data_IF_969897026641
#
_entry.id   IF_969897026641
#
_cell.length_a   1.000
_cell.length_b   1.000
_cell.length_c   1.000
_cell.angle_alpha   90.00
_cell.angle_beta   90.00
_cell.angle_gamma   90.00
#
_symmetry.space_group_name_H-M   'P 1'
#
loop_
_entity.id
_entity.type
_entity.pdbx_description
1 polymer ?
#
# COMPACT_ATOMS: atom_id res chain seq x y z
N UNK A 1 13.18 -14.96 20.04
CA UNK A 1 12.74 -13.71 20.61
C UNK A 1 11.25 -13.52 20.45
N UNK A 2 10.70 -13.95 19.33
CA UNK A 2 9.26 -13.89 19.16
C UNK A 2 8.74 -15.21 18.62
N UNK A 3 7.42 -15.37 18.58
CA UNK A 3 6.85 -16.55 17.99
C UNK A 3 5.42 -16.40 17.54
N UNK A 4 5.14 -16.78 16.30
CA UNK A 4 3.76 -16.87 15.87
C UNK A 4 3.65 -16.70 14.37
N UNK A 5 2.44 -16.94 13.87
CA UNK A 5 2.09 -16.45 12.54
C UNK A 5 2.03 -14.93 12.57
N UNK A 6 2.62 -14.30 11.56
CA UNK A 6 2.90 -12.86 11.58
C UNK A 6 2.72 -12.32 10.18
N UNK A 7 1.89 -11.30 10.02
CA UNK A 7 1.71 -10.69 8.73
C UNK A 7 2.58 -9.45 8.61
N UNK A 8 3.88 -9.66 8.46
CA UNK A 8 4.78 -8.56 8.22
C UNK A 8 4.55 -8.13 6.79
N UNK A 9 3.48 -7.36 6.64
CA UNK A 9 2.91 -6.95 5.37
C UNK A 9 3.80 -6.82 4.14
N UNK B 1 21.53 -9.79 18.74
CA UNK B 1 20.43 -9.88 17.80
C UNK B 1 20.20 -8.58 17.05
N UNK B 2 21.27 -7.80 16.90
CA UNK B 2 21.17 -6.50 16.27
C UNK B 2 20.88 -6.65 14.79
N UNK B 3 20.49 -5.54 14.16
CA UNK B 3 20.45 -5.51 12.72
C UNK B 3 20.49 -4.10 12.16
N UNK B 4 21.42 -3.84 11.27
CA UNK B 4 21.46 -2.57 10.58
C UNK B 4 22.87 -2.28 10.11
N UNK B 5 22.96 -1.36 9.16
CA UNK B 5 24.27 -0.92 8.71
C UNK B 5 25.02 -0.32 9.89
N UNK B 6 26.29 -0.69 10.01
CA UNK B 6 27.05 -0.46 11.22
C UNK B 6 28.48 -0.11 10.83
N UNK B 7 29.21 0.42 11.79
CA UNK B 7 30.59 0.83 11.54
C UNK B 7 31.39 0.65 12.80
N UNK B 8 32.07 -0.49 12.90
CA UNK B 8 32.89 -0.77 14.04
C UNK B 8 34.32 -0.40 13.67
N UNK B 9 34.74 0.76 14.17
CA UNK B 9 36.09 1.24 13.96
C UNK B 9 36.44 1.60 12.52
N UNK C 1 42.25 -0.88 15.90
CA UNK C 1 41.66 -0.40 17.14
C UNK C 1 41.10 -1.50 18.03
N UNK C 2 40.25 -2.35 17.45
CA UNK C 2 39.65 -3.46 18.19
C UNK C 2 40.65 -4.58 18.46
N UNK C 3 40.22 -5.58 19.24
CA UNK C 3 41.05 -6.70 19.60
C UNK C 3 40.54 -8.03 19.09
N UNK C 4 39.95 -8.80 19.99
CA UNK C 4 39.36 -10.07 19.65
C UNK C 4 38.40 -10.53 20.74
N UNK C 5 38.26 -11.84 20.90
CA UNK C 5 37.41 -12.48 21.90
C UNK C 5 36.06 -11.77 22.04
N UNK C 6 35.32 -11.75 20.92
CA UNK C 6 34.03 -11.08 20.87
C UNK C 6 32.98 -11.91 20.13
N UNK C 7 31.83 -11.31 19.89
CA UNK C 7 30.72 -12.02 19.26
C UNK C 7 29.86 -11.06 18.45
N UNK C 8 29.86 -11.24 17.15
CA UNK C 8 29.17 -10.33 16.27
C UNK C 8 27.96 -10.97 15.63
N UNK C 9 27.74 -12.23 16.00
CA UNK C 9 26.57 -12.94 15.52
C UNK C 9 25.32 -12.54 16.29
N UNK D 1 25.48 -16.82 22.10
CA UNK D 1 25.30 -15.50 22.67
C UNK D 1 26.58 -14.90 23.21
N UNK D 2 27.30 -15.68 24.03
CA UNK D 2 28.44 -15.14 24.75
C UNK D 2 29.62 -14.92 23.81
N UNK D 3 30.64 -14.24 24.31
CA UNK D 3 31.86 -14.06 23.55
C UNK D 3 33.06 -13.73 24.40
N UNK D 4 34.14 -14.47 24.23
CA UNK D 4 35.39 -14.12 24.86
C UNK D 4 36.14 -15.37 25.27
N UNK D 5 37.39 -15.17 25.67
CA UNK D 5 38.11 -16.25 26.34
C UNK D 5 37.35 -16.66 27.60
N UNK D 6 37.33 -17.95 27.86
CA UNK D 6 36.51 -18.52 28.92
C UNK D 6 37.25 -19.67 29.57
N UNK D 7 36.68 -20.16 30.66
CA UNK D 7 37.24 -21.31 31.36
C UNK D 7 36.14 -22.10 32.03
N UNK D 8 35.66 -23.13 31.34
CA UNK D 8 34.68 -24.02 31.89
C UNK D 8 35.44 -25.26 32.32
N UNK D 9 35.11 -25.70 33.53
CA UNK D 9 35.76 -26.87 34.12
C UNK D 9 37.27 -26.72 34.24
N UNK E 1 33.02 -26.75 39.80
CA UNK E 1 32.46 -27.94 40.42
C UNK E 1 30.95 -27.90 40.48
N UNK E 2 30.37 -26.96 39.74
CA UNK E 2 28.92 -26.77 39.71
C UNK E 2 28.21 -27.94 39.04
N UNK E 3 26.88 -27.97 39.16
CA UNK E 3 26.07 -28.99 38.53
C UNK E 3 24.61 -28.58 38.47
N UNK E 4 23.98 -28.74 37.32
CA UNK E 4 22.54 -28.59 37.25
C UNK E 4 22.11 -27.97 35.95
N UNK E 5 20.79 -27.79 35.82
CA UNK E 5 20.16 -27.18 34.65
C UNK E 5 20.87 -25.92 34.20
N UNK E 6 21.20 -25.85 32.92
CA UNK E 6 21.95 -24.69 32.43
C UNK E 6 21.82 -24.44 30.93
N UNK E 7 22.09 -23.20 30.52
CA UNK E 7 22.05 -22.84 29.11
C UNK E 7 23.22 -21.89 28.94
N UNK E 8 23.81 -21.81 27.75
CA UNK E 8 24.97 -20.96 27.65
C UNK E 8 24.58 -20.36 26.32
N UNK E 9 25.25 -19.27 26.00
CA UNK E 9 24.99 -18.57 24.75
C UNK E 9 23.67 -17.84 24.77
N UNK F 1 17.53 -20.59 24.65
CA UNK F 1 17.03 -19.75 25.72
C UNK F 1 17.08 -20.47 27.05
N UNK F 2 16.19 -21.43 27.22
CA UNK F 2 16.17 -22.21 28.45
C UNK F 2 16.64 -23.62 28.14
N UNK F 3 16.85 -24.42 29.18
CA UNK F 3 17.32 -25.77 28.97
C UNK F 3 17.16 -26.60 30.22
N UNK F 4 16.20 -27.52 30.23
CA UNK F 4 16.02 -28.38 31.37
C UNK F 4 15.02 -29.48 31.14
N UNK F 5 14.61 -30.15 32.23
CA UNK F 5 13.63 -31.20 32.12
C UNK F 5 12.25 -30.59 32.02
N UNK F 6 12.08 -29.62 31.12
CA UNK F 6 10.81 -28.95 30.97
C UNK F 6 9.80 -29.86 30.28
N UNK F 7 9.20 -30.77 31.04
CA UNK F 7 8.20 -31.66 30.46
C UNK F 7 7.23 -30.81 29.67
N UNK F 8 6.99 -31.18 28.42
CA UNK F 8 6.12 -30.37 27.58
C UNK F 8 5.07 -31.33 27.04
N UNK F 9 3.83 -30.99 27.32
CA UNK F 9 2.70 -31.83 26.95
C UNK F 9 2.40 -32.85 28.02
N UNK G 1 -3.96 -28.19 28.46
CA UNK G 1 -4.51 -27.96 27.14
C UNK G 1 -4.24 -26.57 26.61
N UNK G 2 -2.96 -26.25 26.45
CA UNK G 2 -2.54 -24.95 25.95
C UNK G 2 -2.67 -24.88 24.43
N UNK G 3 -2.26 -23.75 23.88
CA UNK G 3 -2.36 -23.56 22.45
C UNK G 3 -1.88 -22.21 21.98
N UNK G 4 -2.62 -21.59 21.07
CA UNK G 4 -2.17 -20.35 20.44
C UNK G 4 -0.81 -20.53 19.79
N UNK G 5 -0.03 -19.45 19.77
CA UNK G 5 1.31 -19.45 19.21
C UNK G 5 2.28 -18.98 20.29
N UNK G 6 3.23 -19.83 20.64
CA UNK G 6 4.07 -19.62 21.81
C UNK G 6 5.55 -19.63 21.44
N UNK G 7 6.29 -18.73 22.07
CA UNK G 7 7.74 -18.69 21.93
C UNK G 7 8.33 -19.23 23.22
N UNK G 8 8.48 -20.55 23.30
CA UNK G 8 8.90 -21.17 24.54
C UNK G 8 10.39 -21.03 24.72
N UNK G 9 10.75 -19.89 25.32
CA UNK G 9 12.14 -19.57 25.61
C UNK G 9 13.01 -19.36 24.39
N UNK H 1 6.79 -0.19 3.94
CA UNK H 1 6.11 0.77 4.79
C UNK H 1 6.80 0.98 6.12
N UNK H 2 7.83 0.18 6.37
CA UNK H 2 8.61 0.27 7.59
C UNK H 2 10.07 0.57 7.25
N UNK H 3 10.79 1.04 8.27
CA UNK H 3 12.06 1.73 8.10
C UNK H 3 13.09 1.15 7.17
N UNK H 4 13.63 -0.03 7.48
CA UNK H 4 14.61 -0.62 6.59
C UNK H 4 15.79 -1.30 7.27
N UNK H 5 16.15 -0.86 8.48
CA UNK H 5 17.15 -1.55 9.30
C UNK H 5 16.45 -1.95 10.58
N UNK H 6 15.75 -3.08 10.54
CA UNK H 6 14.90 -3.50 11.63
C UNK H 6 15.44 -4.77 12.27
N UNK H 7 15.19 -4.89 13.57
CA UNK H 7 15.41 -6.13 14.29
C UNK H 7 14.11 -6.65 14.85
N UNK H 8 13.63 -7.76 14.30
CA UNK H 8 12.50 -8.44 14.86
C UNK H 8 13.04 -9.63 15.61
N UNK H 9 12.96 -9.55 16.94
CA UNK H 9 13.43 -10.64 17.77
C UNK H 9 14.94 -10.70 17.84
N UNK I 1 -13.52 -33.06 26.54
CA UNK I 1 -13.89 -32.30 27.71
C UNK I 1 -15.14 -31.48 27.50
N UNK I 2 -15.83 -31.74 26.40
CA UNK I 2 -17.02 -31.00 26.00
C UNK I 2 -18.19 -31.97 25.83
N UNK I 3 -19.38 -31.40 25.73
CA UNK I 3 -20.63 -32.16 25.64
C UNK I 3 -20.63 -33.31 24.66
N UNK I 4 -20.51 -33.01 23.37
CA UNK I 4 -20.46 -34.06 22.37
C UNK I 4 -21.29 -33.77 21.14
N UNK I 5 -22.32 -32.94 21.27
CA UNK I 5 -23.13 -32.48 20.14
C UNK I 5 -22.95 -30.98 20.08
N UNK I 6 -21.88 -30.55 19.43
CA UNK I 6 -21.56 -29.15 19.28
C UNK I 6 -21.55 -28.77 17.81
N UNK I 7 -21.76 -27.48 17.55
CA UNK I 7 -21.70 -26.96 16.19
C UNK I 7 -20.65 -25.87 16.08
N UNK I 8 -19.40 -26.26 15.92
CA UNK I 8 -18.36 -25.29 15.69
C UNK I 8 -18.55 -24.73 14.30
N UNK I 9 -19.35 -23.67 14.26
CA UNK I 9 -19.77 -23.05 13.03
C UNK I 9 -18.63 -22.77 12.06
N UNK J 1 -16.10 -21.60 9.26
CA UNK J 1 -16.57 -20.30 9.69
C UNK J 1 -15.73 -19.69 10.79
N UNK J 2 -14.58 -20.30 11.06
CA UNK J 2 -13.67 -19.80 12.08
C UNK J 2 -12.28 -19.55 11.48
N UNK J 3 -11.39 -19.05 12.34
CA UNK J 3 -10.09 -18.58 11.95
C UNK J 3 -9.37 -19.91 11.88
N UNK J 4 -8.21 -19.96 11.23
CA UNK J 4 -7.59 -21.26 10.97
C UNK J 4 -6.41 -21.70 11.81
N UNK J 5 -6.15 -20.99 12.91
CA UNK J 5 -5.22 -21.44 13.94
C UNK J 5 -6.05 -21.63 15.20
N UNK J 6 -6.60 -22.82 15.32
CA UNK J 6 -7.39 -23.24 16.47
C UNK J 6 -6.74 -24.46 17.09
N UNK J 7 -6.95 -24.62 18.38
CA UNK J 7 -6.36 -25.74 19.09
C UNK J 7 -7.39 -26.42 19.96
N UNK J 8 -8.27 -27.17 19.34
CA UNK J 8 -9.24 -27.93 20.07
C UNK J 8 -8.48 -29.04 20.76
N UNK J 9 -8.28 -28.83 22.05
CA UNK J 9 -7.58 -29.79 22.87
C UNK J 9 -8.41 -31.05 23.08
N UNK K 1 -26.65 -25.56 12.78
CA UNK K 1 -26.82 -24.36 13.59
C UNK K 1 -27.31 -24.65 14.99
N UNK K 2 -27.60 -25.91 15.28
CA UNK K 2 -28.24 -26.27 16.55
C UNK K 2 -27.37 -27.23 17.34
N UNK K 3 -27.79 -27.43 18.59
CA UNK K 3 -27.16 -28.35 19.52
C UNK K 3 -26.87 -29.74 18.99
N UNK K 4 -27.90 -30.50 18.65
CA UNK K 4 -27.68 -31.87 18.23
C UNK K 4 -28.69 -32.89 18.71
N UNK K 5 -29.39 -32.60 19.81
CA UNK K 5 -30.39 -33.50 20.37
C UNK K 5 -31.75 -32.87 20.12
N UNK K 6 -32.31 -33.16 18.96
CA UNK K 6 -33.57 -32.58 18.52
C UNK K 6 -34.60 -33.67 18.27
N UNK K 7 -35.87 -33.27 18.33
CA UNK K 7 -36.98 -34.20 18.11
C UNK K 7 -38.14 -33.50 17.44
N UNK K 8 -38.18 -33.58 16.11
CA UNK K 8 -39.23 -32.95 15.35
C UNK K 8 -40.34 -33.96 15.08
N UNK K 9 -41.33 -33.92 15.96
CA UNK K 9 -42.47 -34.82 15.88
C UNK K 9 -43.32 -34.61 14.64
N UNK L 1 -47.57 -31.11 11.96
CA UNK L 1 -48.23 -30.25 12.91
C UNK L 1 -47.69 -28.84 12.89
N UNK L 2 -46.94 -28.53 11.84
CA UNK L 2 -46.34 -27.22 11.63
C UNK L 2 -46.70 -26.70 10.24
N UNK L 3 -46.51 -25.40 10.07
CA UNK L 3 -46.88 -24.70 8.85
C UNK L 3 -46.45 -25.34 7.55
N UNK L 4 -45.15 -25.41 7.30
CA UNK L 4 -44.66 -26.04 6.09
C UNK L 4 -43.54 -25.28 5.41
N UNK L 5 -43.47 -23.96 5.61
CA UNK L 5 -42.38 -23.14 5.10
C UNK L 5 -41.74 -22.42 6.29
N UNK L 6 -40.79 -23.12 6.93
CA UNK L 6 -40.13 -22.61 8.12
C UNK L 6 -38.62 -22.79 8.01
N UNK L 7 -37.89 -21.97 8.75
CA UNK L 7 -36.43 -22.03 8.73
C UNK L 7 -35.83 -22.52 10.04
N UNK L 8 -35.08 -23.61 9.97
CA UNK L 8 -34.30 -24.07 11.09
C UNK L 8 -32.85 -24.04 10.65
N UNK L 9 -32.21 -22.93 10.98
CA UNK L 9 -30.86 -22.68 10.56
C UNK L 9 -29.84 -23.52 11.30
N UNK M 1 -32.34 -18.93 5.77
CA UNK M 1 -32.36 -17.65 6.46
C UNK M 1 -33.74 -17.05 6.62
N UNK M 2 -34.64 -17.34 5.68
CA UNK M 2 -35.97 -16.76 5.63
C UNK M 2 -37.05 -17.83 5.68
N UNK M 3 -38.29 -17.36 5.84
CA UNK M 3 -39.46 -18.19 5.99
C UNK M 3 -39.61 -19.34 5.01
N UNK M 4 -39.79 -19.04 3.74
CA UNK M 4 -40.05 -20.08 2.77
C UNK M 4 -41.11 -19.74 1.74
N UNK M 5 -42.01 -18.82 2.09
CA UNK M 5 -43.04 -18.32 1.17
C UNK M 5 -42.81 -16.82 1.02
N UNK M 6 -41.88 -16.45 0.16
CA UNK M 6 -41.50 -15.07 -0.09
C UNK M 6 -41.67 -14.76 -1.57
N UNK M 7 -41.99 -13.50 -1.84
CA UNK M 7 -42.40 -13.13 -3.20
C UNK M 7 -41.62 -11.95 -3.76
N UNK M 8 -40.32 -12.12 -3.91
CA UNK M 8 -39.49 -11.08 -4.47
C UNK M 8 -40.24 -10.99 -5.78
N UNK M 9 -40.60 -9.75 -6.10
CA UNK M 9 -41.30 -9.45 -7.32
C UNK M 9 -40.21 -8.85 -8.18
N UNK N 1 -34.17 -7.21 -11.66
CA UNK N 1 -34.98 -6.11 -11.16
C UNK N 1 -34.58 -5.62 -9.78
N UNK N 2 -33.50 -6.20 -9.27
CA UNK N 2 -32.96 -5.87 -7.96
C UNK N 2 -31.50 -5.44 -8.12
N UNK N 3 -30.88 -5.09 -7.00
CA UNK N 3 -29.57 -4.48 -6.98
C UNK N 3 -28.52 -5.12 -7.86
N UNK N 4 -28.15 -6.35 -7.59
CA UNK N 4 -27.24 -7.08 -8.46
C UNK N 4 -26.15 -7.85 -7.75
N UNK N 5 -25.77 -7.37 -6.57
CA UNK N 5 -24.83 -8.07 -5.69
C UNK N 5 -25.53 -8.24 -4.35
N UNK N 6 -26.32 -9.30 -4.24
CA UNK N 6 -27.19 -9.49 -3.09
C UNK N 6 -26.81 -10.78 -2.36
N UNK N 7 -27.17 -10.83 -1.09
CA UNK N 7 -27.04 -12.05 -0.32
C UNK N 7 -28.38 -12.41 0.28
N UNK N 8 -29.05 -13.38 -0.32
CA UNK N 8 -30.19 -13.99 0.28
C UNK N 8 -29.62 -15.19 1.01
N UNK N 9 -30.08 -15.39 2.24
CA UNK N 9 -29.55 -16.41 3.11
C UNK N 9 -29.36 -17.78 2.47
N UNK O 1 -22.27 -16.26 1.45
CA UNK O 1 -23.01 -15.44 2.39
C UNK O 1 -22.73 -13.96 2.26
N UNK O 2 -22.25 -13.55 1.09
CA UNK O 2 -21.99 -12.15 0.81
C UNK O 2 -22.71 -11.69 -0.45
N UNK O 3 -22.81 -10.37 -0.57
CA UNK O 3 -23.36 -9.72 -1.75
C UNK O 3 -22.07 -9.98 -2.48
N UNK O 4 -22.08 -9.76 -3.80
CA UNK O 4 -20.92 -10.10 -4.62
C UNK O 4 -19.75 -9.25 -5.08
N UNK O 5 -19.96 -7.95 -5.38
CA UNK O 5 -18.85 -7.14 -5.92
C UNK O 5 -18.23 -7.05 -4.55
N UNK O 6 -16.95 -7.27 -4.51
CA UNK O 6 -16.19 -7.19 -3.28
C UNK O 6 -14.74 -7.14 -3.75
N UNK O 7 -13.94 -6.38 -3.03
CA UNK O 7 -12.55 -6.20 -3.43
C UNK O 7 -11.62 -6.36 -2.26
N UNK O 8 -10.90 -7.48 -2.24
CA UNK O 8 -9.95 -7.75 -1.18
C UNK O 8 -8.57 -7.59 -1.78
N UNK O 9 -8.17 -6.32 -1.85
CA UNK O 9 -6.96 -5.92 -2.55
C UNK O 9 -5.67 -6.35 -1.87
N UNK P 1 -2.10 -7.67 3.75
CA UNK P 1 -1.99 -6.58 4.71
C UNK P 1 -3.04 -6.60 5.80
N UNK P 2 -3.59 -7.78 6.06
CA UNK P 2 -4.61 -8.00 7.08
C UNK P 2 -4.15 -9.10 8.04
N UNK P 3 -4.89 -9.25 9.14
CA UNK P 3 -4.54 -10.13 10.23
C UNK P 3 -4.08 -11.54 9.90
N UNK P 4 -4.96 -12.39 9.36
CA UNK P 4 -4.53 -13.71 8.99
C UNK P 4 -5.44 -14.87 9.33
N UNK P 5 -6.27 -14.71 10.36
CA UNK P 5 -7.24 -15.75 10.76
C UNK P 5 -8.62 -15.10 10.70
N UNK P 6 -9.20 -15.04 9.51
CA UNK P 6 -10.40 -14.27 9.26
C UNK P 6 -11.56 -15.15 8.81
N UNK P 7 -12.76 -14.67 9.12
CA UNK P 7 -14.00 -15.25 8.63
C UNK P 7 -14.80 -14.26 7.81
N UNK P 8 -14.47 -14.14 6.54
CA UNK P 8 -15.27 -13.30 5.70
C UNK P 8 -16.45 -14.19 5.58
N UNK P 9 -17.43 -14.04 6.46
CA UNK P 9 -18.63 -14.88 6.44
C UNK P 9 -18.59 -16.02 5.45
N UNK Q 1 -6.69 -2.21 -5.37
CA UNK Q 1 -6.77 -1.38 -4.18
C UNK Q 1 -7.88 -0.35 -4.26
N UNK Q 2 -8.68 -0.42 -5.31
CA UNK Q 2 -9.80 0.46 -5.53
C UNK Q 2 -11.07 -0.37 -5.74
N UNK Q 3 -12.22 0.28 -5.62
CA UNK Q 3 -13.51 -0.37 -5.64
C UNK Q 3 -13.74 -1.40 -6.73
N UNK Q 4 -13.74 -0.97 -7.98
CA UNK Q 4 -13.97 -1.92 -9.07
C UNK Q 4 -14.90 -1.39 -10.13
N UNK Q 5 -15.78 -0.46 -9.76
CA UNK Q 5 -16.73 0.15 -10.69
C UNK Q 5 -16.42 1.63 -10.74
N UNK Q 6 -15.44 1.98 -11.56
CA UNK Q 6 -15.01 3.36 -11.73
C UNK Q 6 -15.04 3.74 -13.20
N UNK Q 7 -15.32 5.00 -13.46
CA UNK Q 7 -15.24 5.52 -14.81
C UNK Q 7 -14.07 6.47 -14.93
N UNK Q 8 -12.87 5.94 -15.08
CA UNK Q 8 -11.71 6.78 -15.25
C UNK Q 8 -12.44 7.23 -16.49
N UNK Q 9 -12.44 8.56 -16.65
CA UNK Q 9 -13.14 9.29 -17.70
C UNK Q 9 -12.40 9.13 -19.01
N UNK R 1 -11.11 13.53 -19.66
CA UNK R 1 -11.61 14.59 -18.81
C UNK R 1 -10.56 15.11 -17.83
N UNK R 2 -9.42 14.45 -17.79
CA UNK R 2 -8.30 14.86 -16.93
C UNK R 2 -7.02 15.01 -17.76
N UNK R 3 -6.05 15.65 -17.13
CA UNK R 3 -4.78 15.99 -17.75
C UNK R 3 -4.00 14.92 -18.48
N UNK R 4 -3.50 13.91 -17.78
CA UNK R 4 -2.62 12.96 -18.44
C UNK R 4 -1.42 12.51 -17.63
N UNK R 5 -1.01 13.31 -16.63
CA UNK R 5 0.11 12.98 -15.76
C UNK R 5 -0.48 12.74 -14.38
N UNK R 6 -1.00 11.53 -14.19
CA UNK R 6 -1.75 11.12 -13.02
C UNK R 6 -1.10 9.91 -12.39
N UNK R 7 -1.43 9.67 -11.13
CA UNK R 7 -0.92 8.49 -10.44
C UNK R 7 -1.94 7.90 -9.49
N UNK R 8 -2.65 6.89 -9.97
CA UNK R 8 -3.63 6.26 -9.14
C UNK R 8 -2.87 5.25 -8.30
N UNK R 9 -2.90 5.53 -7.00
CA UNK R 9 -2.07 4.84 -6.04
C UNK R 9 -2.26 3.34 -5.99
N UNK S 1 -20.12 8.32 -17.32
CA UNK S 1 -20.62 9.45 -16.57
C UNK S 1 -20.99 9.10 -15.14
N UNK S 2 -21.22 7.82 -14.86
CA UNK S 2 -21.62 7.36 -13.55
C UNK S 2 -20.78 6.18 -13.08
N UNK S 3 -20.96 5.85 -11.80
CA UNK S 3 -20.23 4.82 -11.10
C UNK S 3 -20.10 3.45 -11.74
N UNK S 4 -21.20 2.72 -11.90
CA UNK S 4 -21.06 1.36 -12.36
C UNK S 4 -21.96 0.33 -11.71
N UNK S 5 -22.46 0.61 -10.50
CA UNK S 5 -23.32 -0.32 -9.77
C UNK S 5 -24.68 0.35 -9.62
N UNK S 6 -25.50 0.22 -10.65
CA UNK S 6 -26.79 0.88 -10.75
C UNK S 6 -27.89 -0.14 -11.01
N UNK S 7 -29.11 0.27 -10.70
CA UNK S 7 -30.29 -0.54 -10.98
C UNK S 7 -31.45 0.32 -11.40
N UNK S 8 -31.44 0.76 -12.66
CA UNK S 8 -32.55 1.52 -13.18
C UNK S 8 -33.72 0.57 -13.27
N UNK S 9 -34.69 0.83 -12.41
CA UNK S 9 -35.86 -0.03 -12.29
C UNK S 9 -36.74 0.05 -13.52
N UNK T 1 -41.06 4.16 -15.79
CA UNK T 1 -41.90 5.07 -15.03
C UNK T 1 -41.37 6.49 -15.01
N UNK T 2 -40.61 6.82 -16.04
CA UNK T 2 -40.02 8.14 -16.20
C UNK T 2 -40.43 8.72 -17.56
N UNK T 3 -40.11 10.00 -17.75
CA UNK T 3 -40.44 10.69 -18.98
C UNK T 3 -40.08 9.97 -20.26
N UNK T 4 -38.78 9.80 -20.51
CA UNK T 4 -38.35 9.11 -21.71
C UNK T 4 -37.20 9.79 -22.44
N UNK T 5 -37.05 11.10 -22.25
CA UNK T 5 -36.06 11.90 -22.96
C UNK T 5 -35.09 12.39 -21.90
N UNK T 6 -34.12 11.55 -21.59
CA UNK T 6 -33.24 11.70 -20.44
C UNK T 6 -31.79 11.65 -20.87
N UNK T 7 -30.91 12.05 -19.96
CA UNK T 7 -29.48 11.97 -20.24
C UNK T 7 -28.71 11.30 -19.11
N UNK T 8 -28.60 9.98 -19.17
CA UNK T 8 -27.74 9.27 -18.27
C UNK T 8 -26.40 9.18 -18.96
N UNK T 9 -25.63 10.25 -18.77
CA UNK T 9 -24.37 10.45 -19.44
C UNK T 9 -23.41 9.27 -19.39
N UNK U 1 -26.04 15.56 -23.37
CA UNK U 1 -25.85 16.67 -22.45
C UNK U 1 -27.10 17.45 -22.19
N UNK U 2 -28.12 17.24 -23.02
CA UNK U 2 -29.35 18.01 -22.98
C UNK U 2 -30.54 17.08 -22.75
N UNK U 3 -31.68 17.71 -22.46
CA UNK U 3 -32.93 17.01 -22.22
C UNK U 3 -33.32 15.97 -23.25
N UNK U 4 -33.61 16.40 -24.47
CA UNK U 4 -33.99 15.45 -25.50
C UNK U 4 -35.13 15.88 -26.40
N UNK U 5 -36.00 16.77 -25.93
CA UNK U 5 -37.15 17.22 -26.71
C UNK U 5 -36.89 18.69 -27.02
N UNK U 6 -36.14 18.92 -28.09
CA UNK U 6 -35.70 20.24 -28.48
C UNK U 6 -36.21 20.54 -29.88
N UNK U 7 -36.33 21.81 -30.19
CA UNK U 7 -36.80 22.23 -31.49
C UNK U 7 -35.94 23.35 -32.03
N UNK U 8 -34.73 23.00 -32.45
CA UNK U 8 -33.85 23.97 -33.06
C UNK U 8 -34.36 24.26 -34.44
N UNK U 9 -35.40 25.09 -34.48
CA UNK U 9 -36.05 25.43 -35.72
C UNK U 9 -35.14 26.11 -36.72
N UNK V 1 -29.25 27.88 -41.12
CA UNK V 1 -29.83 28.93 -40.30
C UNK V 1 -29.08 29.15 -39.01
N UNK V 2 -28.09 28.30 -38.75
CA UNK V 2 -27.24 28.39 -37.57
C UNK V 2 -25.78 28.47 -38.01
N UNK V 3 -24.91 28.78 -37.06
CA UNK V 3 -23.53 29.11 -37.32
C UNK V 3 -22.78 28.18 -38.27
N UNK V 4 -22.55 26.95 -37.85
CA UNK V 4 -21.91 26.00 -38.74
C UNK V 4 -20.85 25.14 -38.08
N UNK V 5 -20.21 25.66 -37.03
CA UNK V 5 -19.25 24.91 -36.23
C UNK V 5 -19.79 24.87 -34.80
N UNK V 6 -20.62 23.87 -34.52
CA UNK V 6 -21.33 23.76 -33.25
C UNK V 6 -20.97 22.45 -32.56
N UNK V 7 -21.23 22.41 -31.26
CA UNK V 7 -21.03 21.21 -30.46
C UNK V 7 -22.28 20.86 -29.69
N UNK V 8 -23.24 20.25 -30.37
CA UNK V 8 -24.41 19.74 -29.69
C UNK V 8 -23.94 18.52 -28.94
N UNK V 9 -24.18 18.55 -27.64
CA UNK V 9 -23.68 17.50 -26.75
C UNK V 9 -24.25 16.12 -27.04
N UNK W 1 -16.77 20.46 -25.91
CA UNK W 1 -17.42 21.30 -24.94
C UNK W 1 -17.24 22.78 -25.21
N UNK W 2 -16.63 23.11 -26.34
CA UNK W 2 -16.41 24.48 -26.74
C UNK W 2 -17.02 24.75 -28.12
N UNK W 3 -17.05 26.04 -28.46
CA UNK W 3 -17.71 26.55 -29.65
C UNK W 3 -17.44 25.82 -30.94
N UNK W 4 -16.21 25.84 -31.43
CA UNK W 4 -15.96 25.24 -32.72
C UNK W 4 -15.04 26.04 -33.62
N UNK W 5 -14.91 27.34 -33.38
CA UNK W 5 -14.06 28.20 -34.18
C UNK W 5 -12.91 28.60 -33.27
N UNK W 6 -11.91 27.74 -33.23
CA UNK W 6 -10.79 27.84 -32.31
C UNK W 6 -9.50 27.96 -33.11
N UNK W 7 -8.45 28.43 -32.44
CA UNK W 7 -7.19 28.65 -33.13
C UNK W 7 -6.01 28.48 -32.20
N UNK W 8 -5.98 27.35 -31.50
CA UNK W 8 -4.88 27.00 -30.63
C UNK W 8 -3.82 27.14 -31.72
N UNK W 9 -2.82 27.95 -31.39
CA UNK W 9 -1.79 28.32 -32.34
C UNK W 9 -0.50 27.79 -31.74
N UNK X 1 3.05 26.39 -25.43
CA UNK X 1 3.36 27.57 -24.65
C UNK X 1 2.51 27.66 -23.40
N UNK X 2 1.91 26.54 -23.02
CA UNK X 2 1.03 26.44 -21.87
C UNK X 2 1.46 25.27 -20.99
N UNK X 3 0.77 25.10 -19.88
CA UNK X 3 1.18 24.19 -18.83
C UNK X 3 1.59 22.78 -19.21
N UNK X 4 0.66 21.97 -19.68
CA UNK X 4 1.00 20.61 -20.07
C UNK X 4 0.01 19.55 -19.63
N UNK X 5 -0.73 19.81 -18.56
CA UNK X 5 -1.78 18.91 -18.07
C UNK X 5 -3.08 19.69 -18.07
N UNK X 6 -3.75 19.74 -19.21
CA UNK X 6 -4.89 20.61 -19.40
C UNK X 6 -6.12 19.81 -19.80
N UNK X 7 -7.29 20.35 -19.48
CA UNK X 7 -8.55 19.78 -19.90
C UNK X 7 -9.37 20.76 -20.72
N UNK X 8 -8.99 20.94 -21.98
CA UNK X 8 -9.83 21.68 -22.88
C UNK X 8 -11.00 20.74 -23.14
N UNK X 9 -12.12 21.08 -22.49
CA UNK X 9 -13.29 20.22 -22.40
C UNK X 9 -13.72 19.50 -23.67
N UNK Y 1 35.88 3.01 7.13
CA UNK Y 1 35.99 3.54 8.48
C UNK Y 1 34.94 4.58 8.81
N UNK Y 2 34.06 4.87 7.87
CA UNK Y 2 33.03 5.88 8.00
C UNK Y 2 31.66 5.24 7.91
N UNK Y 3 30.62 6.05 8.10
CA UNK Y 3 29.25 5.60 8.24
C UNK Y 3 28.78 4.53 7.29
N UNK Y 4 28.75 4.82 5.99
CA UNK Y 4 28.46 3.79 5.01
C UNK Y 4 27.51 4.20 3.91
N UNK Y 5 26.63 5.15 4.19
CA UNK Y 5 25.70 5.72 3.22
C UNK Y 5 25.98 7.21 3.13
N UNK Y 6 26.99 7.58 2.36
CA UNK Y 6 27.39 8.99 2.34
C UNK Y 6 27.68 9.52 0.95
N UNK Y 7 27.14 10.69 0.63
CA UNK Y 7 27.42 11.31 -0.65
C UNK Y 7 28.36 12.47 -0.39
N UNK Y 8 29.48 12.51 -1.09
CA UNK Y 8 30.45 13.56 -0.89
C UNK Y 8 29.90 14.32 -2.05
N UNK Y 9 29.56 15.59 -1.85
CA UNK Y 9 28.97 16.39 -2.91
C UNK Y 9 29.99 16.76 -3.97
N UNK Z 1 32.20 19.40 -6.17
CA UNK Z 1 31.44 20.15 -5.18
C UNK Z 1 32.27 20.50 -3.96
N UNK Z 2 33.57 20.49 -4.10
CA UNK Z 2 34.43 20.75 -2.95
C UNK Z 2 35.65 21.49 -3.39
N UNK Z 3 36.30 22.18 -2.45
CA UNK Z 3 37.55 22.84 -2.78
C UNK Z 3 38.35 21.71 -3.37
N UNK Z 4 38.62 20.69 -2.55
CA UNK Z 4 39.31 19.54 -3.07
C UNK Z 4 40.44 18.98 -2.24
N UNK Z 5 41.21 19.84 -1.57
CA UNK Z 5 42.36 19.30 -0.86
C UNK Z 5 41.84 18.73 0.45
N UNK Z 6 41.34 17.51 0.36
CA UNK Z 6 40.60 16.87 1.43
C UNK Z 6 41.23 15.53 1.77
N UNK Z 7 41.05 15.11 3.01
CA UNK Z 7 41.67 13.90 3.48
C UNK Z 7 40.77 13.14 4.42
N UNK Z 8 40.26 12.02 3.93
CA UNK Z 8 39.39 11.17 4.71
C UNK Z 8 40.19 9.97 5.12
N UNK Z 9 40.87 10.13 6.25
CA UNK Z 9 41.78 9.13 6.74
C UNK Z 9 41.12 7.87 7.26
N UNK AA 1 23.12 13.73 -3.40
CA UNK AA 1 22.80 14.87 -2.55
C UNK AA 1 22.18 14.45 -1.24
N UNK AA 2 21.89 13.17 -1.09
CA UNK AA 2 21.24 12.63 0.09
C UNK AA 2 22.11 11.57 0.76
N UNK AA 3 21.75 11.25 2.00
CA UNK AA 3 22.45 10.26 2.81
C UNK AA 3 22.74 8.92 2.16
N UNK AA 4 21.71 8.14 1.84
CA UNK AA 4 22.00 6.87 1.18
C UNK AA 4 21.22 5.66 1.66
N UNK AA 5 20.71 5.69 2.89
CA UNK AA 5 19.97 4.56 3.47
C UNK AA 5 18.54 5.04 3.68
N UNK AA 6 17.75 4.95 2.61
CA UNK AA 6 16.49 5.67 2.52
C UNK AA 6 15.33 4.70 2.27
N UNK AA 7 14.14 5.13 2.70
CA UNK AA 7 12.96 4.28 2.63
C UNK AA 7 11.77 5.03 2.06
N UNK AA 8 11.53 4.87 0.76
CA UNK AA 8 10.46 5.57 0.11
C UNK AA 8 9.25 4.66 -0.01
N UNK AA 9 8.42 4.75 1.02
CA UNK AA 9 7.25 3.89 1.14
C UNK AA 9 6.29 3.98 -0.01
N UNK BA 1 3.32 5.82 -5.45
CA UNK BA 1 2.62 6.34 -4.29
C UNK BA 1 3.02 7.75 -3.91
N UNK BA 2 3.82 8.38 -4.76
CA UNK BA 2 4.31 9.73 -4.57
C UNK BA 2 3.93 10.59 -5.78
N UNK BA 3 4.16 11.89 -5.65
CA UNK BA 3 3.69 12.89 -6.60
C UNK BA 3 3.89 12.56 -8.06
N UNK BA 4 5.13 12.43 -8.50
CA UNK BA 4 5.37 12.00 -9.87
C UNK BA 4 6.47 12.74 -10.61
N UNK BA 5 6.75 13.98 -10.22
CA UNK BA 5 7.82 14.78 -10.82
C UNK BA 5 8.80 15.13 -9.70
N UNK BA 6 9.73 14.22 -9.44
CA UNK BA 6 10.66 14.35 -8.32
C UNK BA 6 12.10 14.28 -8.79
N UNK BA 7 12.98 14.84 -7.97
CA UNK BA 7 14.41 14.72 -8.20
C UNK BA 7 15.08 14.11 -6.97
N UNK BA 8 15.67 12.94 -7.16
CA UNK BA 8 16.36 12.25 -6.10
C UNK BA 8 17.84 12.13 -6.45
N UNK BA 9 18.49 13.30 -6.57
CA UNK BA 9 19.89 13.38 -6.94
C UNK BA 9 20.23 12.93 -8.35
N UNK CA 1 16.59 18.76 -11.19
CA UNK CA 1 16.54 19.30 -9.84
C UNK CA 1 15.32 20.15 -9.59
N UNK CA 2 14.25 19.89 -10.34
CA UNK CA 2 13.04 20.67 -10.27
C UNK CA 2 11.84 19.77 -10.05
N UNK CA 3 10.72 20.39 -9.71
CA UNK CA 3 9.45 19.70 -9.67
C UNK CA 3 9.13 18.90 -10.90
N UNK CA 4 8.89 19.56 -12.03
CA UNK CA 4 8.43 18.84 -13.20
C UNK CA 4 7.36 19.54 -14.04
N UNK CA 5 6.64 20.48 -13.44
CA UNK CA 5 5.58 21.21 -14.13
C UNK CA 5 6.07 22.64 -14.30
N UNK CA 6 6.76 22.87 -15.41
CA UNK CA 6 7.43 24.12 -15.68
C UNK CA 6 6.97 24.65 -17.03
N UNK CA 7 7.12 25.94 -17.25
CA UNK CA 7 6.75 26.48 -18.54
C UNK CA 7 7.61 27.68 -18.93
N UNK CA 8 8.92 27.47 -18.99
CA UNK CA 8 9.78 28.52 -19.46
C UNK CA 8 9.04 28.47 -20.78
N UNK CA 9 8.61 29.67 -21.20
CA UNK CA 9 7.69 29.86 -22.31
C UNK CA 9 8.52 29.91 -23.58
N UNK DA 1 11.49 33.57 -25.43
CA UNK DA 1 11.94 34.91 -25.08
C UNK DA 1 12.84 34.95 -23.87
N UNK DA 2 13.86 34.10 -23.88
CA UNK DA 2 14.84 34.00 -22.80
C UNK DA 2 16.23 34.24 -23.35
N UNK DA 3 17.15 34.54 -22.43
CA UNK DA 3 18.50 34.99 -22.77
C UNK DA 3 19.24 34.20 -23.83
N UNK DA 4 19.59 32.97 -23.53
CA UNK DA 4 20.25 32.14 -24.52
C UNK DA 4 21.41 31.32 -24.00
N UNK DA 5 22.04 31.78 -22.92
CA UNK DA 5 23.18 31.12 -22.31
C UNK DA 5 22.71 30.71 -20.91
N UNK DA 6 22.20 29.49 -20.81
CA UNK DA 6 21.53 29.01 -19.61
C UNK DA 6 22.04 27.64 -19.17
N UNK DA 7 21.82 27.35 -17.90
CA UNK DA 7 21.97 25.98 -17.43
C UNK DA 7 20.67 25.47 -16.84
N UNK DA 8 20.01 24.57 -17.55
CA UNK DA 8 18.84 23.93 -17.03
C UNK DA 8 19.25 22.54 -16.59
N UNK DA 9 19.75 22.51 -15.36
CA UNK DA 9 20.28 21.32 -14.70
C UNK DA 9 20.20 19.97 -15.39
N UNK EA 1 27.19 24.47 -16.29
CA UNK EA 1 26.65 24.59 -14.95
C UNK EA 1 26.58 26.02 -14.43
N UNK EA 2 26.70 26.99 -15.33
CA UNK EA 2 26.72 28.40 -15.00
C UNK EA 2 25.82 29.15 -15.95
N UNK EA 3 25.82 30.47 -15.80
CA UNK EA 3 25.19 31.34 -16.78
C UNK EA 3 25.62 30.96 -18.17
N UNK EA 4 26.89 31.16 -18.51
CA UNK EA 4 27.30 30.81 -19.86
C UNK EA 4 28.21 31.83 -20.51
N UNK EA 5 28.15 33.06 -20.06
CA UNK EA 5 28.93 34.15 -20.62
C UNK EA 5 29.99 34.48 -19.58
N UNK EA 6 31.04 33.66 -19.56
CA UNK EA 6 32.08 33.73 -18.55
C UNK EA 6 33.43 33.92 -19.23
N UNK EA 7 34.34 34.54 -18.50
CA UNK EA 7 35.64 34.89 -19.08
C UNK EA 7 36.77 34.59 -18.13
N UNK EA 8 37.01 33.30 -17.92
CA UNK EA 8 38.11 32.87 -17.10
C UNK EA 8 39.07 33.47 -18.12
N UNK EA 9 40.01 34.25 -17.58
CA UNK EA 9 41.04 34.87 -18.40
C UNK EA 9 42.27 34.28 -17.72
N UNK FA 1 45.26 32.27 -12.81
CA UNK FA 1 46.03 32.81 -11.72
C UNK FA 1 45.35 32.64 -10.38
N UNK FA 2 44.75 31.47 -10.17
CA UNK FA 2 44.00 31.13 -8.97
C UNK FA 2 44.59 29.88 -8.33
N UNK FA 3 44.06 29.54 -7.15
CA UNK FA 3 44.56 28.48 -6.31
C UNK FA 3 44.89 27.16 -7.00
N UNK FA 4 43.89 26.49 -7.56
CA UNK FA 4 44.19 25.31 -8.34
C UNK FA 4 43.26 24.13 -8.13
N UNK FA 5 42.65 24.03 -6.95
CA UNK FA 5 41.70 22.96 -6.64
C UNK FA 5 40.36 23.62 -6.35
N UNK FA 6 39.63 23.92 -7.41
CA UNK FA 6 38.47 24.78 -7.31
C UNK FA 6 37.20 24.00 -7.62
N UNK FA 7 36.10 24.44 -7.02
CA UNK FA 7 34.81 23.87 -7.30
C UNK FA 7 33.96 24.85 -8.06
N UNK FA 8 34.21 24.96 -9.36
CA UNK FA 8 33.36 25.78 -10.18
C UNK FA 8 32.06 25.01 -10.30
N UNK FA 9 31.10 25.50 -9.53
CA UNK FA 9 29.81 24.83 -9.40
C UNK FA 9 29.07 24.64 -10.70
#
# INVERSE_FOLDING_TARGET
GFGGNDNFG
GFGGNDNFG
GFGGNDNFG
GFGGNDNFG
GFGGNDNFG
GFGGNDNFG
GFGGNDNFG
GFGGNDNFG
GFGGNDNFG
GFGGNDNFG
GFGGNDNFG
GFGGNDNFG
GFGGNDNFG
GFGGNDNFG
GFGGNDNFG
GFGGNDNFG
GFGGNDNFG
GFGGNDNFG
GFGGNDNFG
GFGGNDNFG
GFGGNDNFG
GFGGNDNFG
GFGGNDNFG
GFGGNDNFG
GFGGNDNFG
GFGGNDNFG
GFGGNDNFG
GFGGNDNFG
GFGGNDNFG
GFGGNDNFG
GFGGNDNFG
GFGGNDNFG
#
